data_IF_703391472327
#
_entry.id   IF_703391472327
#
_cell.length_a   1.000
_cell.length_b   1.000
_cell.length_c   1.000
_cell.angle_alpha   90.00
_cell.angle_beta   90.00
_cell.angle_gamma   90.00
#
_symmetry.space_group_name_H-M   'P 1'
#
loop_
_entity.id
_entity.type
_entity.pdbx_description
1 polymer ?
#
# COMPACT_ATOMS: atom_id res chain seq x y z
N UNK A 1 14.98 -2.40 13.56
CA UNK A 1 13.72 -1.98 12.52
C UNK A 1 12.68 -2.34 13.51
N UNK A 2 11.38 -1.55 13.34
CA UNK A 2 10.26 -1.72 14.21
C UNK A 2 9.38 -2.74 13.15
N UNK A 3 8.99 -4.27 13.45
CA UNK A 3 8.85 -4.84 12.73
C UNK A 3 6.60 -5.31 13.41
N UNK A 4 6.04 -4.61 12.69
CA UNK A 4 4.49 -5.49 13.73
C UNK A 4 4.69 -7.08 12.87
N UNK A 5 4.23 -7.41 12.15
CA UNK A 5 4.16 -8.62 11.81
C UNK A 5 4.97 -8.93 10.48
N UNK A 6 5.37 -10.96 10.15
CA UNK A 6 6.05 -11.40 9.10
C UNK A 6 5.29 -12.34 9.06
N UNK A 7 4.71 -12.79 8.50
CA UNK A 7 3.80 -13.68 7.52
C UNK A 7 3.86 -14.48 6.27
N UNK A 8 3.54 -15.70 5.54
CA UNK A 8 3.55 -15.55 4.33
C UNK A 8 2.03 -15.97 3.62
N UNK A 9 1.52 -15.34 2.41
CA UNK A 9 0.49 -15.93 1.99
C UNK A 9 0.44 -15.36 0.77
N UNK A 10 -0.55 -15.16 -0.18
CA UNK A 10 -1.00 -14.20 -1.62
C UNK A 10 -0.67 -12.84 -1.56
N UNK A 11 -0.82 -12.64 -2.74
CA UNK A 11 -0.96 -11.28 -2.78
C UNK A 11 -2.32 -11.18 -2.70
N UNK A 12 -2.71 -9.88 -2.32
CA UNK A 12 -4.28 -10.16 -1.90
C UNK A 12 -4.82 -8.77 -3.00
N UNK A 13 -3.80 -7.70 -3.46
CA UNK A 13 -4.42 -6.74 -4.22
C UNK A 13 -3.25 -6.82 -5.07
N UNK A 14 -3.17 -5.76 -6.17
CA UNK A 14 -2.36 -5.15 -7.06
C UNK A 14 -2.47 -5.90 -8.53
N UNK A 15 -1.58 -5.58 -9.35
CA UNK A 15 -1.16 -6.54 -10.61
C UNK A 15 -0.07 -7.55 -10.17
N UNK A 16 0.47 -8.03 -9.14
CA UNK A 16 0.36 -9.39 -8.41
C UNK A 16 -0.08 -10.39 -7.57
N UNK A 17 -1.60 -9.73 -8.06
CA UNK A 17 -2.65 -10.56 -6.85
C UNK A 17 -2.96 -11.90 -7.28
N UNK A 18 -2.57 -12.97 -5.70
CA UNK A 18 -2.54 -14.33 -6.07
C UNK A 18 -1.33 -14.57 -6.14
N UNK A 19 -0.31 -14.00 -6.23
CA UNK A 19 1.19 -14.23 -5.92
C UNK A 19 1.62 -14.99 -4.73
N UNK A 20 1.84 -15.87 -4.30
CA UNK A 20 2.57 -16.64 -2.94
C UNK A 20 3.48 -15.54 -2.74
N UNK A 21 3.21 -15.03 -1.41
CA UNK A 21 4.18 -13.70 -1.19
C UNK A 21 4.68 -13.91 0.67
N UNK A 22 5.74 -13.63 1.21
CA UNK A 22 5.93 -13.20 2.22
C UNK A 22 5.89 -11.93 2.66
N UNK A 23 5.07 -11.68 3.28
CA UNK A 23 4.83 -9.98 3.94
C UNK A 23 5.98 -9.70 5.40
N UNK A 24 5.88 -8.59 4.83
CA UNK A 24 7.20 -8.12 6.31
C UNK A 24 6.64 -6.69 6.57
N UNK A 25 5.56 -6.41 7.35
CA UNK A 25 5.05 -5.65 8.14
C UNK A 25 5.67 -4.96 9.08
N UNK A 26 6.10 -3.29 8.70
CA UNK A 26 6.77 -2.42 9.95
C UNK A 26 5.48 -1.83 10.17
N UNK A 27 6.13 -1.48 11.33
CA UNK A 27 5.25 -0.67 12.47
C UNK A 27 5.57 0.56 12.21
N UNK A 28 4.10 1.54 13.00
CA UNK A 28 4.24 2.91 12.50
C UNK A 28 3.57 3.77 11.02
N UNK A 29 2.78 4.67 11.41
CA UNK A 29 2.50 5.05 9.78
C UNK A 29 2.59 6.92 9.89
N UNK A 30 2.89 7.91 9.09
CA UNK A 30 2.75 8.56 8.96
C UNK A 30 1.15 9.60 8.70
N UNK A 31 0.29 8.54 8.35
CA UNK A 31 -0.74 8.88 8.22
C UNK A 31 -2.20 8.27 9.12
N UNK A 32 -3.11 8.61 8.72
CA UNK A 32 -4.23 8.37 10.09
C UNK A 32 -5.29 7.68 9.37
N UNK A 33 -5.70 7.54 8.15
CA UNK A 33 -6.66 7.18 7.21
C UNK A 33 -7.70 6.31 8.41
N UNK A 34 -8.92 6.75 7.94
CA UNK A 34 -10.31 6.37 8.78
C UNK A 34 -10.49 5.40 8.30
N UNK A 35 -10.48 4.67 7.44
CA UNK A 35 -10.58 3.10 7.01
C UNK A 35 -9.75 1.99 7.18
N UNK A 36 -8.36 2.34 7.58
CA UNK A 36 -7.01 1.73 7.89
C UNK A 36 -8.01 0.47 8.19
N UNK A 37 -7.91 -0.57 7.63
CA UNK A 37 -7.75 -2.18 7.51
C UNK A 37 -6.15 -2.40 9.01
N UNK A 38 -5.09 -1.77 8.78
CA UNK A 38 -4.11 -2.64 9.71
C UNK A 38 -3.85 -1.45 10.73
N UNK A 39 -5.08 -0.75 11.08
CA UNK A 39 -4.77 0.71 12.07
C UNK A 39 -3.71 0.43 13.35
N UNK A 40 -3.92 -1.41 13.53
CA UNK A 40 -2.94 -2.23 14.66
C UNK A 40 -1.36 -1.69 14.05
N UNK A 41 -0.85 -2.09 12.94
CA UNK A 41 0.26 -1.55 12.73
C UNK A 41 0.91 -0.25 12.81
N UNK A 42 -0.03 0.79 13.09
CA UNK A 42 0.22 2.25 13.06
C UNK A 42 0.99 2.26 14.43
N UNK A 43 0.64 1.11 15.31
CA UNK A 43 0.75 1.69 16.66
C UNK A 43 2.56 1.36 16.93
N UNK A 44 2.77 2.22 17.84
CA UNK A 44 4.49 1.49 18.42
C UNK A 44 4.03 0.30 19.24
N UNK A 45 3.15 0.04 19.83
CA UNK A 45 3.02 -1.04 20.79
C UNK A 45 3.01 -2.29 20.13
N UNK A 46 2.64 -2.40 18.90
CA UNK A 46 2.27 -3.61 18.42
C UNK A 46 4.43 -4.12 17.13
N UNK A 47 5.08 -2.96 17.67
CA UNK A 47 6.18 -3.29 16.94
C UNK A 47 6.85 -4.06 17.56
N UNK A 48 7.73 -4.85 17.03
CA UNK A 48 8.91 -5.30 17.97
C UNK A 48 10.40 -4.70 16.74
N UNK A 49 11.37 -5.11 17.76
CA UNK A 49 12.51 -4.35 17.15
C UNK A 49 13.08 -5.98 16.37
N UNK A 50 13.74 -5.95 15.49
CA UNK A 50 14.53 -7.19 14.66
C UNK A 50 15.23 -6.49 14.34
N UNK A 51 16.77 -7.30 14.08
CA UNK A 51 17.92 -7.04 12.84
C UNK A 51 17.09 -7.98 11.43
N UNK A 52 17.87 -7.09 10.96
CA UNK A 52 17.60 -7.50 9.22
C UNK A 52 18.06 -9.04 9.14
N UNK A 53 19.38 -9.49 10.23
CA UNK A 53 19.72 -10.99 9.86
C UNK A 53 18.39 -11.80 10.67
N UNK A 54 18.07 -10.94 11.56
CA UNK A 54 16.14 -12.13 12.36
C UNK A 54 15.38 -12.46 11.01
N UNK A 55 14.98 -11.17 10.57
CA UNK A 55 14.01 -11.61 9.59
C UNK A 55 14.43 -12.08 8.75
N UNK A 56 15.75 -11.70 8.02
CA UNK A 56 16.18 -13.03 6.58
C UNK A 56 16.19 -14.49 7.04
N UNK A 57 16.55 -14.46 8.31
CA UNK A 57 16.35 -16.04 8.85
C UNK A 57 14.88 -16.69 9.37
N UNK A 58 14.07 -15.79 9.43
CA UNK A 58 12.52 -16.19 9.72
C UNK A 58 11.95 -16.21 8.39
N UNK A 59 12.23 -15.75 7.05
CA UNK A 59 11.48 -15.91 5.88
C UNK A 59 12.27 -17.31 5.44
N UNK A 60 13.10 -17.32 5.70
CA UNK A 60 14.17 -18.25 4.46
C UNK A 60 13.45 -19.69 4.45
N UNK A 61 12.54 -20.02 5.14
CA UNK A 61 11.52 -21.59 5.42
C UNK A 61 10.61 -21.08 4.40
N UNK A 62 10.04 -20.54 3.72
CA UNK A 62 8.87 -20.02 2.88
C UNK A 62 9.51 -20.63 1.25
N UNK A 63 8.48 -21.23 0.38
CA UNK A 63 9.39 -21.04 -0.86
C UNK A 63 8.95 -20.45 -1.72
N UNK A 64 9.18 -19.13 -1.30
CA UNK A 64 8.39 -17.96 -2.79
C UNK A 64 9.91 -17.09 -2.92
N UNK A 65 10.12 -16.31 -3.74
CA UNK A 65 11.04 -15.13 -4.11
C UNK A 65 9.82 -13.87 -3.84
N UNK A 66 8.83 -13.83 -3.44
CA UNK A 66 8.90 -12.70 -3.55
C UNK A 66 8.22 -12.15 -2.33
N UNK A 67 9.20 -11.33 -1.70
CA UNK A 67 8.67 -10.43 -0.48
C UNK A 67 7.78 -8.85 -0.83
N UNK A 68 6.88 -8.64 0.00
CA UNK A 68 6.01 -7.18 0.20
C UNK A 68 6.61 -7.19 1.17
N UNK A 69 7.73 -5.49 1.35
CA UNK A 69 7.54 -4.43 2.06
C UNK A 69 6.38 -3.51 2.65
N UNK A 70 5.87 -4.08 3.61
CA UNK A 70 4.75 -2.83 3.83
C UNK A 70 4.41 -2.06 5.44
N UNK A 71 3.69 -2.03 5.89
CA UNK A 71 3.29 -1.12 7.09
C UNK A 71 2.26 -0.42 7.65
N UNK A 72 2.05 -0.03 8.68
CA UNK A 72 2.38 1.47 8.63
C UNK A 72 3.35 1.74 7.69
N UNK A 73 3.39 3.00 6.90
CA UNK A 73 4.21 3.91 5.98
C UNK A 73 5.96 2.70 5.98
N UNK A 74 6.03 2.16 5.52
CA UNK A 74 7.50 1.51 5.59
C UNK A 74 8.65 2.15 5.24
N UNK A 75 8.53 3.31 4.38
CA UNK A 75 9.49 3.73 4.03
C UNK A 75 9.85 5.15 5.37
N UNK A 76 9.06 4.79 6.25
CA UNK A 76 9.51 5.44 7.68
C UNK A 76 10.69 4.38 8.71
N UNK A 77 11.06 3.26 8.30
CA UNK A 77 11.99 2.77 8.77
C UNK A 77 13.55 3.06 8.13
N UNK A 78 14.62 3.38 9.26
CA UNK A 78 15.62 4.03 8.75
C UNK A 78 16.17 2.75 8.09
N UNK A 79 16.57 1.90 8.68
CA UNK A 79 17.10 0.49 7.84
C UNK A 79 15.97 -0.03 6.99
N UNK A 80 15.17 0.18 6.43
CA UNK A 80 14.36 -0.42 5.32
C UNK A 80 15.34 -0.26 3.62
N UNK A 81 16.31 0.99 3.36
CA UNK A 81 17.17 0.64 2.53
C UNK A 81 18.04 -0.72 2.13
N UNK A 82 18.73 -0.76 3.72
CA UNK A 82 19.60 -2.01 3.72
C UNK A 82 18.80 -2.76 3.52
N UNK A 83 17.61 -3.79 4.36
CA UNK A 83 16.60 -4.81 4.10
C UNK A 83 16.44 -5.01 2.86
N UNK A 84 15.93 -3.97 2.48
CA UNK A 84 15.36 -4.29 0.97
C UNK A 84 16.43 -4.27 0.03
N UNK A 85 18.02 -4.02 -0.07
CA UNK A 85 19.03 -4.12 -0.48
C UNK A 85 19.61 -5.82 -0.36
N UNK A 86 19.63 -5.98 0.82
CA UNK A 86 19.66 -7.48 1.39
C UNK A 86 18.75 -8.57 0.40
N UNK A 87 17.53 -8.15 0.85
CA UNK A 87 16.51 -9.30 0.03
C UNK A 87 16.80 -9.44 -1.85
N UNK A 88 16.84 -8.41 -2.28
CA UNK A 88 17.39 -8.29 -3.15
C UNK A 88 18.94 -9.11 -3.66
N UNK A 89 19.42 -9.04 -2.95
CA UNK A 89 21.00 -9.23 -2.92
C UNK A 89 20.93 -11.04 -3.03
N UNK A 90 19.41 -11.42 -2.07
CA UNK A 90 19.38 -13.13 -1.87
C UNK A 90 18.40 -13.57 -3.15
N UNK A 91 18.35 -12.78 -4.23
CA UNK A 91 17.23 -13.02 -5.25
C UNK A 91 15.80 -13.34 -4.93
N UNK A 92 15.24 -11.97 -3.95
CA UNK A 92 14.07 -11.97 -3.67
C UNK A 92 13.61 -10.88 -4.77
N UNK A 93 12.13 -11.33 -5.36
CA UNK A 93 11.37 -9.71 -5.48
C UNK A 93 11.11 -8.72 -4.71
N UNK A 94 11.39 -7.74 -4.62
CA UNK A 94 10.96 -6.80 -3.42
C UNK A 94 9.70 -5.98 -4.05
N UNK A 95 8.79 -5.81 -3.98
CA UNK A 95 7.75 -5.19 -3.52
C UNK A 95 7.58 -4.23 -2.17
N UNK A 96 7.23 -2.52 -2.90
CA UNK A 96 7.18 -1.67 -1.40
C UNK A 96 5.66 -1.38 -1.81
N UNK A 97 4.96 -1.67 -0.73
CA UNK A 97 3.69 -0.79 -0.75
C UNK A 97 3.30 0.26 -0.04
N UNK A 98 3.65 1.87 -0.76
CA UNK A 98 3.31 2.71 0.09
C UNK A 98 3.01 4.01 -0.05
N UNK A 99 2.28 4.63 0.40
CA UNK A 99 1.09 5.89 0.34
C UNK A 99 2.31 6.88 -0.14
N UNK A 100 2.87 6.78 -0.72
CA UNK A 100 3.72 7.82 -1.62
C UNK A 100 4.07 9.03 -0.54
N UNK A 101 4.13 9.36 0.52
CA UNK A 101 4.90 10.17 1.31
C UNK A 101 6.31 10.07 1.82
N UNK A 102 7.16 9.44 1.27
CA UNK A 102 8.47 9.59 1.75
C UNK A 102 9.10 9.17 0.30
N UNK A 103 10.25 9.65 -0.18
CA UNK A 103 11.30 9.78 -1.29
C UNK A 103 11.74 8.35 -0.95
N UNK A 104 11.73 7.88 -2.35
CA UNK A 104 12.68 6.06 -2.42
C UNK A 104 14.20 6.15 -2.35
N UNK A 105 15.23 7.04 -2.24
CA UNK A 105 16.13 7.74 -1.78
C UNK A 105 16.91 6.53 -2.46
N UNK A 106 16.86 5.67 -3.49
CA UNK A 106 17.12 4.77 -4.31
C UNK A 106 17.24 2.77 -3.69
N UNK A 107 15.93 2.74 -3.11
CA UNK A 107 15.62 1.57 -2.56
C UNK A 107 15.96 0.63 -3.81
N UNK A 108 16.27 -0.27 -3.26
CA UNK A 108 16.59 -1.56 -4.01
C UNK A 108 14.93 -2.27 -4.13
N UNK A 109 14.20 -1.83 -5.11
CA UNK A 109 12.88 -2.09 -5.27
C UNK A 109 12.64 -2.66 -6.56
N UNK A 110 11.95 -4.03 -6.86
CA UNK A 110 11.41 -4.57 -7.99
C UNK A 110 10.29 -3.92 -8.70
N UNK A 111 9.22 -3.59 -7.53
CA UNK A 111 8.13 -3.24 -7.83
C UNK A 111 7.43 -2.34 -6.93
N UNK A 112 6.76 -1.20 -7.29
CA UNK A 112 6.27 0.13 -6.21
C UNK A 112 4.85 -0.13 -6.52
N UNK A 113 4.25 -0.08 -5.09
CA UNK A 113 2.84 -0.30 -4.92
C UNK A 113 2.06 0.77 -4.81
N UNK A 114 2.21 1.93 -4.95
CA UNK A 114 1.97 3.23 -4.73
C UNK A 114 0.34 3.43 -4.69
N UNK A 115 -0.04 3.59 -3.46
CA UNK A 115 -1.59 3.97 -2.59
C UNK A 115 -1.42 5.33 -2.24
N UNK A 116 -1.70 6.12 -2.99
CA UNK A 116 -2.08 7.56 -2.67
C UNK A 116 -3.60 7.83 -2.06
N UNK A 117 -3.23 8.71 -0.91
CA UNK A 117 -4.47 8.96 0.00
C UNK A 117 -5.56 9.78 -0.26
N UNK A 118 -6.43 9.64 -0.81
CA UNK A 118 -7.48 10.58 -1.60
C UNK A 118 -8.61 11.23 0.20
N UNK A 119 -9.05 12.42 0.20
CA UNK A 119 -10.26 12.65 0.78
C UNK A 119 -10.89 11.82 1.69
N UNK A 120 -11.22 10.69 1.06
CA UNK A 120 -12.09 9.34 2.02
C UNK A 120 -11.21 9.03 2.70
N UNK A 121 -9.66 9.46 3.03
CA UNK A 121 -9.15 8.71 3.90
C UNK A 121 -9.11 9.43 5.14
N UNK A 122 -9.54 11.13 5.30
CA UNK A 122 -9.35 12.00 5.76
C UNK A 122 -9.83 11.28 7.10
N UNK A 123 -9.19 11.41 8.57
CA UNK A 123 -9.98 11.32 10.16
C UNK A 123 -11.52 11.97 10.00
N UNK A 124 -12.41 11.15 10.97
CA UNK A 124 -13.62 11.81 11.02
C UNK A 124 -13.25 12.72 12.13
N UNK A 125 -14.67 13.76 11.97
CA UNK A 125 -14.73 14.63 12.47
C UNK A 125 -14.65 14.62 14.00
N UNK A 126 -14.53 13.72 14.89
CA UNK A 126 -14.88 13.58 16.26
C UNK A 126 -12.84 12.79 16.92
N UNK A 127 -11.84 12.58 15.63
CA UNK A 127 -10.81 12.79 15.23
C UNK A 127 -10.10 14.59 15.97
N UNK A 128 -9.29 14.29 17.03
CA UNK A 128 -8.30 16.07 17.20
C UNK A 128 -7.91 16.59 15.69
N UNK A 129 -8.42 18.24 15.67
CA UNK A 129 -7.93 19.27 14.45
C UNK A 129 -6.60 18.70 13.74
N UNK A 130 -5.72 18.28 15.02
CA UNK A 130 -4.60 18.44 14.50
C UNK A 130 -4.00 17.25 14.07
N UNK A 131 -4.75 15.87 14.23
CA UNK A 131 -3.93 14.73 13.12
C UNK A 131 -5.04 14.80 12.27
N UNK A 132 -6.13 15.84 11.64
CA UNK A 132 -6.54 15.94 10.45
C UNK A 132 -5.75 16.20 9.54
N UNK A 133 -5.02 17.86 10.13
CA UNK A 133 -4.76 18.86 9.62
C UNK A 133 -3.39 17.82 9.14
N UNK A 134 -2.37 17.34 10.29
CA UNK A 134 -1.49 16.39 10.11
C UNK A 134 -2.01 15.19 8.66
N UNK A 135 -2.88 14.65 8.91
CA UNK A 135 -2.92 13.95 7.84
C UNK A 135 -3.05 14.49 6.27
N UNK A 136 -3.70 15.85 5.99
CA UNK A 136 -4.20 16.65 5.04
C UNK A 136 -2.56 16.88 4.35
N UNK A 137 -1.76 17.60 5.26
CA UNK A 137 -0.61 17.77 4.85
C UNK A 137 0.27 16.53 4.40
N UNK A 138 0.21 15.54 4.99
CA UNK A 138 1.23 14.24 4.75
C UNK A 138 0.76 13.57 3.89
N UNK A 139 -0.60 13.50 2.67
CA UNK A 139 -1.24 12.32 2.36
C UNK A 139 -1.16 13.34 0.47
N UNK A 140 -0.89 12.63 -0.51
CA UNK A 140 -1.01 13.16 -1.81
C UNK A 140 0.53 14.18 -2.51
N UNK A 141 1.87 13.33 -1.97
CA UNK A 141 2.98 14.52 -2.19
C UNK A 141 3.07 13.93 -3.56
N UNK A 142 2.99 14.74 -4.56
CA UNK A 142 2.93 14.82 -5.77
C UNK A 142 4.79 14.37 -6.60
N UNK A 143 5.13 15.54 -5.54
CA UNK A 143 6.80 15.34 -5.89
C UNK A 143 7.60 14.10 -6.12
N UNK A 144 6.70 13.54 -4.48
CA UNK A 144 7.44 12.14 -3.96
C UNK A 144 6.89 10.97 -4.90
N UNK A 145 5.76 10.92 -4.97
CA UNK A 145 4.94 9.83 -5.99
C UNK A 145 5.61 9.94 -7.68
N UNK A 146 5.64 11.47 -8.30
CA UNK A 146 6.94 11.06 -9.42
C UNK A 146 7.92 10.66 -9.07
N UNK A 147 8.50 11.06 -7.92
CA UNK A 147 10.45 10.44 -7.76
C UNK A 147 10.09 8.93 -7.80
N UNK A 148 9.16 8.07 -7.38
CA UNK A 148 8.81 6.90 -7.51
C UNK A 148 8.60 6.36 -8.61
N UNK A 149 7.34 6.73 -9.66
CA UNK A 149 7.05 6.46 -10.75
C UNK A 149 8.39 6.79 -11.81
N UNK A 150 9.06 7.65 -11.59
CA UNK A 150 10.75 7.91 -12.47
C UNK A 150 11.33 6.62 -12.20
N UNK A 151 11.51 6.29 -10.95
CA UNK A 151 12.82 5.12 -10.83
C UNK A 151 12.71 3.23 -10.86
N UNK A 152 11.14 3.25 -10.87
CA UNK A 152 10.56 1.98 -10.58
C UNK A 152 9.34 1.73 -11.48
N UNK A 153 9.23 0.29 -11.90
CA UNK A 153 7.99 0.17 -12.74
C UNK A 153 6.99 -0.12 -11.15
N UNK A 154 5.75 0.28 -11.54
CA UNK A 154 4.61 0.71 -10.35
C UNK A 154 3.32 0.48 -10.81
N UNK A 155 2.43 0.51 -9.77
CA UNK A 155 1.22 1.10 -9.95
C UNK A 155 0.76 1.98 -9.13
N UNK A 156 -0.74 2.82 -9.54
CA UNK A 156 -1.20 3.74 -8.76
C UNK A 156 -2.44 3.12 -8.24
N UNK A 157 -2.74 2.29 -7.03
CA UNK A 157 -3.66 1.76 -6.38
C UNK A 157 -4.59 2.81 -5.49
N UNK A 158 -6.02 2.83 -5.92
CA UNK A 158 -6.53 3.80 -5.21
C UNK A 158 -7.77 3.00 -4.28
N UNK A 159 -8.28 3.02 -3.44
CA UNK A 159 -9.13 2.87 -2.23
C UNK A 159 -10.39 3.96 -2.60
N UNK A 160 -11.42 3.41 -3.15
CA UNK A 160 -12.73 4.22 -3.54
C UNK A 160 -13.98 3.54 -3.10
N UNK A 161 -14.46 4.95 -2.35
CA UNK A 161 -15.98 4.20 -1.25
C UNK A 161 -16.92 5.23 -2.34
N UNK A 162 -16.71 6.02 -3.03
CA UNK A 162 -18.29 6.71 -4.05
C UNK A 162 -17.37 7.26 -5.28
N UNK A 163 -18.32 7.55 -6.03
CA UNK A 163 -17.77 8.43 -7.39
C UNK A 163 -17.01 9.97 -7.64
N UNK A 164 -17.50 10.17 -5.91
CA UNK A 164 -16.19 11.36 -5.64
C UNK A 164 -15.29 11.06 -5.76
N UNK A 165 -14.78 10.21 -5.35
CA UNK A 165 -12.90 9.70 -5.42
C UNK A 165 -12.61 9.30 -6.65
N UNK A 166 -13.52 9.08 -7.72
CA UNK A 166 -13.21 8.51 -9.02
C UNK A 166 -12.75 10.30 -9.86
N UNK A 167 -13.49 10.93 -9.07
CA UNK A 167 -13.45 12.62 -10.17
C UNK A 167 -12.06 13.08 -8.92
N UNK A 168 -12.19 12.99 -7.90
CA UNK A 168 -10.71 13.67 -7.35
C UNK A 168 -9.19 12.53 -7.96
N UNK A 169 -9.65 11.35 -8.06
CA UNK A 169 -8.37 10.31 -9.05
C UNK A 169 -8.12 10.96 -10.17
N UNK A 170 -8.99 11.55 -10.96
CA UNK A 170 -8.67 12.28 -12.45
C UNK A 170 -7.98 13.43 -11.74
N UNK A 171 -8.53 14.68 -11.09
CA UNK A 171 -8.01 15.61 -10.78
C UNK A 171 -6.64 15.32 -10.32
N UNK A 172 -5.90 14.37 -9.76
CA UNK A 172 -4.99 13.95 -8.94
C UNK A 172 -4.04 13.79 -10.39
N UNK A 173 -4.20 12.65 -11.19
CA UNK A 173 -3.81 12.27 -12.36
C UNK A 173 -3.32 13.71 -13.28
N UNK A 174 -4.53 14.47 -13.44
CA UNK A 174 -4.03 15.74 -13.86
C UNK A 174 -2.36 16.45 -13.14
N UNK A 175 -3.33 16.55 -12.34
CA UNK A 175 -2.11 17.19 -11.41
C UNK A 175 -0.78 16.94 -11.28
N UNK A 176 -0.42 15.42 -11.54
CA UNK A 176 1.11 15.09 -11.69
C UNK A 176 1.47 15.95 -13.28
N UNK A 177 0.70 16.15 -14.35
CA UNK A 177 1.35 17.11 -15.68
C UNK A 177 2.14 16.13 -16.52
N UNK A 178 1.64 14.68 -16.55
CA UNK A 178 2.43 13.49 -17.43
C UNK A 178 1.10 12.63 -17.62
N UNK A 179 1.74 11.92 -18.34
CA UNK A 179 0.74 11.18 -19.25
C UNK A 179 0.82 9.69 -18.27
N UNK A 180 -0.27 9.26 -17.71
CA UNK A 180 -0.37 8.00 -17.02
C UNK A 180 -1.45 7.18 -18.02
N UNK A 181 -0.05 5.81 -18.48
CA UNK A 181 -0.67 4.74 -18.66
C UNK A 181 -2.05 4.00 -17.88
N UNK A 182 -3.51 4.32 -18.09
CA UNK A 182 -4.75 3.70 -17.68
C UNK A 182 -4.86 2.78 -17.06
N UNK A 183 -3.79 1.21 -17.90
CA UNK A 183 -3.38 0.09 -16.64
C UNK A 183 -2.46 -0.33 -15.81
N UNK A 184 -1.58 1.03 -15.67
CA UNK A 184 -1.29 1.46 -14.00
C UNK A 184 -1.99 1.82 -12.97
N UNK A 185 -3.21 2.46 -13.30
CA UNK A 185 -4.21 3.29 -12.36
C UNK A 185 -5.34 1.85 -12.18
N UNK A 186 -4.99 1.60 -10.71
CA UNK A 186 -5.71 0.24 -10.14
C UNK A 186 -7.02 1.16 -9.27
N UNK A 187 -8.08 0.78 -9.40
CA UNK A 187 -9.62 1.13 -8.48
C UNK A 187 -9.81 -0.39 -7.64
N UNK A 188 -10.24 0.05 -6.50
CA UNK A 188 -10.10 -1.02 -5.53
C UNK A 188 -11.26 -0.95 -4.12
N UNK A 189 -11.72 -1.23 -4.10
CA UNK A 189 -13.65 -1.03 -3.36
C UNK A 189 -12.80 -0.83 -2.00
N UNK A 190 -13.40 0.34 -1.01
CA UNK A 190 -13.14 0.34 0.29
C UNK A 190 -14.03 -0.76 0.80
N UNK A 191 -13.10 -1.53 2.07
CA UNK A 191 -14.34 -2.24 2.90
C UNK A 191 -13.44 -3.65 3.60
N UNK A 192 -14.00 -3.92 4.92
CA UNK A 192 -13.64 -4.77 5.63
C UNK A 192 -13.88 -6.26 5.47
N UNK A 193 -15.00 -6.41 5.01
CA UNK A 193 -15.97 -7.75 4.45
C UNK A 193 -16.58 -8.03 2.98
N UNK A 194 -17.04 -8.95 2.65
CA UNK A 194 -17.30 -9.26 1.45
C UNK A 194 -18.47 -8.41 0.95
N UNK A 195 -19.80 -8.00 2.00
CA UNK A 195 -20.64 -7.08 1.49
C UNK A 195 -20.33 -5.48 1.35
N UNK A 196 -19.13 -4.92 2.09
CA UNK A 196 -18.62 -3.91 1.81
C UNK A 196 -17.98 -3.74 0.32
N UNK A 197 -17.24 -4.53 0.35
CA UNK A 197 -16.67 -4.73 -1.41
C UNK A 197 -18.04 -4.69 -2.13
N UNK A 198 -18.84 -5.99 -2.04
CA UNK A 198 -19.68 -5.91 -3.34
C UNK A 198 -20.67 -4.95 -3.84
N UNK A 199 -20.47 -4.25 -2.61
CA UNK A 199 -21.81 -2.70 -2.72
C UNK A 199 -21.46 -1.65 -3.61
N UNK A 200 -19.76 -1.68 -3.95
CA UNK A 200 -18.91 -0.90 -4.52
C UNK A 200 -18.38 -1.20 -5.78
N UNK A 201 -18.10 -2.39 -6.44
CA UNK A 201 -17.65 -3.05 -7.41
C UNK A 201 -18.58 -2.84 -8.69
N UNK A 202 -19.85 -2.76 -9.02
CA UNK A 202 -20.43 -1.84 -10.46
C UNK A 202 -20.40 -0.37 -10.37
N UNK A 203 -20.24 0.00 -9.92
CA UNK A 203 -19.70 1.46 -9.56
C UNK A 203 -18.15 1.54 -10.13
N UNK A 204 -17.25 0.56 -9.71
CA UNK A 204 -16.33 0.65 -9.81
C UNK A 204 -15.48 0.51 -11.17
N UNK A 205 -16.12 -0.57 -11.48
CA UNK A 205 -16.01 -1.45 -12.27
C UNK A 205 -16.46 -0.30 -14.01
N UNK A 206 -17.45 -0.17 -14.24
CA UNK A 206 -18.29 1.03 -15.24
C UNK A 206 -17.31 2.08 -14.97
N UNK A 207 -16.47 2.72 -13.54
CA UNK A 207 -15.46 3.74 -13.98
C UNK A 207 -14.28 2.81 -14.78
N UNK A 208 -13.13 1.88 -14.16
CA UNK A 208 -13.17 1.25 -15.07
C UNK A 208 -13.07 0.70 -16.70
N UNK A 209 -13.77 0.18 -16.96
CA UNK A 209 -14.40 0.20 -18.53
C UNK A 209 -14.38 1.58 -19.27
N UNK A 210 -14.96 2.85 -18.62
CA UNK A 210 -14.85 3.77 -19.14
C UNK A 210 -13.57 4.89 -19.49
N UNK A 211 -13.00 4.80 -18.29
CA UNK A 211 -11.15 5.32 -18.29
C UNK A 211 -10.26 4.54 -18.84
N UNK A 212 -10.46 3.58 -18.64
CA UNK A 212 -9.28 2.13 -19.18
C UNK A 212 -8.61 2.05 -17.87
N UNK A 213 -9.02 2.03 -16.66
CA UNK A 213 -8.27 1.91 -15.22
C UNK A 213 -8.70 0.44 -15.50
N UNK A 214 -7.88 -0.47 -14.27
CA UNK A 214 -8.10 -1.60 -14.01
C UNK A 214 -8.62 -1.86 -12.70
N UNK A 215 -9.78 -2.66 -12.47
CA UNK A 215 -10.43 -3.06 -11.27
C UNK A 215 -9.25 -3.79 -10.21
N UNK A 216 -9.48 -3.50 -9.14
CA UNK A 216 -8.14 -4.23 -8.36
C UNK A 216 -9.19 -4.61 -6.95
N UNK A 217 -9.48 -6.30 -6.96
CA UNK A 217 -9.70 -6.81 -5.65
C UNK A 217 -9.42 -6.69 -4.62
N UNK A 218 -9.27 -6.72 -3.05
CA UNK A 218 -9.06 -7.33 -1.91
C UNK A 218 -9.26 -8.68 -1.91
N UNK A 219 -8.73 -9.90 -2.70
CA UNK A 219 -8.72 -11.13 -2.37
C UNK A 219 -8.31 -12.09 -1.38
N UNK A 220 -7.81 -11.05 -0.22
CA UNK A 220 -7.04 -12.31 0.70
C UNK A 220 -8.51 -11.44 1.55
N UNK A 221 -9.36 -10.31 1.44
CA UNK A 221 -10.85 -10.47 2.26
C UNK A 221 -11.47 -11.29 2.11
N UNK A 222 -11.75 -11.96 0.60
CA UNK A 222 -12.33 -12.70 0.23
C UNK A 222 -12.57 -14.29 0.81
N UNK A 223 -10.80 -14.35 0.59
CA UNK A 223 -10.36 -15.78 1.35
C UNK A 223 -10.53 -15.90 3.01
N UNK A 224 -10.16 -15.19 3.03
CA UNK A 224 -9.95 -14.95 4.74
C UNK A 224 -10.75 -14.21 5.57
N UNK A 225 -11.30 -13.21 5.08
CA UNK A 225 -12.48 -12.17 5.86
C UNK A 225 -10.79 -11.28 5.96
N UNK A 226 -11.57 -10.64 7.47
CA UNK A 226 -10.40 -9.32 7.65
C UNK A 226 -9.30 -10.23 8.82
N UNK A 227 -9.15 -11.30 8.50
CA UNK A 227 -7.75 -11.76 9.54
C UNK A 227 -7.07 -11.58 9.14
N UNK A 228 -6.00 -11.25 10.26
CA UNK A 228 -4.64 -10.80 10.04
C UNK A 228 -3.76 -11.96 9.84
N UNK A 229 -2.42 -12.01 9.51
CA UNK A 229 -1.44 -13.13 9.06
C UNK A 229 -2.13 -13.56 8.02
N UNK A 230 -3.10 -13.44 7.24
CA UNK A 230 -3.34 -14.34 6.39
C UNK A 230 -3.67 -13.47 4.77
#
# INVERSE_FOLDING_TARGET
MLISEIFYSIQGEGILMGVPSIFIRTARCNLHCRWCDSQYASSLSEGKEQSIDEIVKKIAVYPTRFCVITGGEPMLEKEIQDLAKHLVGIGKHVTIETAGTIFPRNINCSFASISPKLSNSTPDKEASPIIRDQHEEHRLKLDVICSWMDRYDYQLKFVVCSEHDIEEIKNFLDSLKRTIPPEKVLLMPEGKDNESLNSKIDMIVAACKHYGFRYCERLHIRLFGNKRGT
#
